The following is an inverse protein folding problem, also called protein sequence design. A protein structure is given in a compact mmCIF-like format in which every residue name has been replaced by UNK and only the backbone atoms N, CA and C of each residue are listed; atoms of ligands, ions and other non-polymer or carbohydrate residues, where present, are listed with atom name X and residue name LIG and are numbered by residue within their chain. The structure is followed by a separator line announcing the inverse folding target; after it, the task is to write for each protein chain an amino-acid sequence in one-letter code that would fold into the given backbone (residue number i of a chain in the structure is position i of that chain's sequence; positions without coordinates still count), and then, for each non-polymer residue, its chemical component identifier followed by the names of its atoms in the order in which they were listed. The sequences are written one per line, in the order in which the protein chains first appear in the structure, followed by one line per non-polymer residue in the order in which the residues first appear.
data_IF_554378023927
#
_entry.id   IF_554378023927
#
_cell.length_a   1.000
_cell.length_b   1.000
_cell.length_c   1.000
_cell.angle_alpha   90.00
_cell.angle_beta   90.00
_cell.angle_gamma   90.00
#
_symmetry.space_group_name_H-M   'P 1'
#
loop_
_entity.id
_entity.type
_entity.pdbx_description
1 polymer ?
#
# COMPACT_ATOMS: atom_id res chain seq x y z
N UNK A 1 -27.90 -16.78 3.92
CA UNK A 1 -27.54 -15.79 3.20
C UNK A 1 -26.09 -15.92 2.67
N UNK A 2 -25.30 -15.50 3.58
CA UNK A 2 -23.64 -16.02 3.15
C UNK A 2 -23.20 -16.41 2.86
N UNK A 3 -23.65 -18.26 3.49
CA UNK A 3 -22.97 -19.09 2.61
C UNK A 3 -23.47 -19.67 1.18
N UNK A 4 -24.35 -18.67 0.74
CA UNK A 4 -24.82 -18.73 -0.81
C UNK A 4 -24.10 -18.04 -1.51
N UNK A 5 -23.71 -16.54 -1.42
CA UNK A 5 -22.76 -15.67 -2.00
C UNK A 5 -21.37 -16.05 -1.51
N UNK A 6 -20.85 -17.16 -0.81
CA UNK A 6 -19.42 -17.67 -0.60
C UNK A 6 -19.72 -18.64 -1.66
N UNK A 7 -20.75 -19.19 -1.92
CA UNK A 7 -20.74 -20.51 -3.23
C UNK A 7 -20.80 -19.85 -4.63
N UNK A 8 -21.13 -18.51 -4.68
CA UNK A 8 -20.91 -17.80 -6.08
C UNK A 8 -19.88 -17.64 -5.91
N UNK A 9 -19.40 -16.62 -5.04
CA UNK A 9 -17.57 -16.64 -4.81
C UNK A 9 -16.91 -17.60 -6.03
N UNK A 10 -17.46 -18.65 -5.77
CA UNK A 10 -16.18 -19.82 -5.78
C UNK A 10 -15.99 -20.13 -7.25
N UNK A 11 -17.09 -19.91 -8.02
CA UNK A 11 -17.19 -19.84 -8.91
C UNK A 11 -16.61 -18.67 -9.79
N UNK A 12 -16.78 -17.52 -9.46
CA UNK A 12 -15.61 -16.25 -9.91
C UNK A 12 -14.03 -16.28 -10.27
N UNK A 13 -14.03 -15.90 -11.58
CA UNK A 13 -12.51 -15.96 -11.57
C UNK A 13 -11.14 -15.26 -10.63
N UNK A 14 -10.48 -15.48 -10.97
CA UNK A 14 -9.00 -14.50 -9.79
C UNK A 14 -9.69 -13.04 -10.61
N UNK A 15 -9.49 -12.81 -11.26
CA UNK A 15 -9.87 -11.04 -11.54
C UNK A 15 -11.50 -10.54 -11.19
N UNK A 16 -12.15 -10.82 -10.79
CA UNK A 16 -13.14 -10.83 -10.53
C UNK A 16 -13.10 -10.65 -9.17
N UNK A 17 -12.87 -11.74 -8.73
CA UNK A 17 -12.47 -11.77 -7.22
C UNK A 17 -11.58 -10.75 -6.85
N UNK A 18 -10.62 -9.98 -7.47
CA UNK A 18 -9.65 -9.08 -6.94
C UNK A 18 -10.44 -7.67 -7.24
N UNK A 19 -11.27 -7.73 -8.21
CA UNK A 19 -12.09 -6.41 -8.24
C UNK A 19 -12.90 -6.12 -7.17
N UNK A 20 -13.55 -7.53 -6.43
CA UNK A 20 -14.15 -7.13 -5.47
C UNK A 20 -13.54 -7.16 -4.19
N UNK A 21 -12.42 -7.77 -4.28
CA UNK A 21 -11.54 -7.27 -3.10
C UNK A 21 -11.29 -5.86 -2.96
N UNK A 22 -11.06 -5.26 -4.33
CA UNK A 22 -10.48 -3.88 -4.03
C UNK A 22 -11.68 -3.04 -4.17
N UNK A 23 -13.11 -3.98 -4.70
CA UNK A 23 -14.41 -2.93 -4.26
C UNK A 23 -14.88 -2.56 -2.48
N UNK A 24 -14.25 -3.45 -2.20
CA UNK A 24 -14.16 -3.69 -0.33
C UNK A 24 -12.95 -2.40 0.07
N UNK A 25 -12.61 -1.43 -0.87
CA UNK A 25 -11.41 -0.85 -0.32
C UNK A 25 -10.09 -1.80 0.13
N UNK A 26 -9.57 -3.28 0.19
CA UNK A 26 -9.03 -3.53 0.71
C UNK A 26 -7.55 -3.95 -0.44
N UNK A 27 -6.55 -4.14 -0.13
CA UNK A 27 -5.18 -4.02 -1.02
C UNK A 27 -4.64 -5.68 -1.11
N UNK A 28 -4.94 -6.16 -1.98
CA UNK A 28 -5.19 -7.12 -2.85
C UNK A 28 -3.40 -7.41 -2.92
N UNK A 29 -3.30 -8.71 -2.07
CA UNK A 29 -1.46 -9.25 -2.30
C UNK A 29 -1.05 -9.18 -3.94
N UNK A 30 0.28 -8.71 -4.22
CA UNK A 30 0.61 -8.72 -5.59
C UNK A 30 1.45 -10.22 -5.92
N UNK A 31 -0.28 -10.33 -7.14
CA UNK A 31 -0.17 -12.13 -7.47
C UNK A 31 -0.64 -12.79 -6.72
N UNK A 32 -1.36 -12.45 -5.94
CA UNK A 32 -2.35 -13.59 -4.91
C UNK A 32 -2.61 -15.07 -5.67
N UNK A 33 -2.87 -16.13 -5.43
CA UNK A 33 -3.65 -17.19 -5.86
C UNK A 33 -5.47 -16.71 -6.30
N UNK A 34 -5.62 -17.59 -6.86
CA UNK A 34 -7.28 -17.31 -6.67
C UNK A 34 -7.99 -18.28 -5.19
N UNK A 35 -7.44 -18.69 -4.69
CA UNK A 35 -7.79 -19.89 -3.54
C UNK A 35 -7.60 -18.68 -2.11
N UNK A 36 -6.16 -18.01 -2.42
CA UNK A 36 -5.76 -16.77 -1.26
C UNK A 36 -6.87 -15.48 -1.47
N UNK A 37 -6.93 -14.76 -2.77
CA UNK A 37 -8.04 -14.03 -3.03
C UNK A 37 -9.31 -14.14 -2.86
N UNK A 38 -9.60 -15.82 -2.93
CA UNK A 38 -11.49 -16.10 -2.54
C UNK A 38 -11.26 -16.06 -0.74
N UNK A 39 -10.23 -16.66 0.22
CA UNK A 39 -9.82 -16.48 1.21
C UNK A 39 -10.17 -15.18 1.80
N UNK A 40 -9.33 -14.20 1.00
CA UNK A 40 -9.44 -12.99 1.65
C UNK A 40 -10.69 -12.20 1.49
N UNK A 41 -11.59 -12.04 0.58
CA UNK A 41 -13.13 -11.62 0.12
C UNK A 41 -13.81 -12.33 0.75
N UNK A 42 -13.77 -13.70 1.53
CA UNK A 42 -14.69 -13.99 2.44
C UNK A 42 -14.41 -13.35 3.39
N UNK A 43 -13.41 -13.14 4.45
CA UNK A 43 -12.55 -12.91 5.33
C UNK A 43 -13.55 -11.36 5.11
N UNK A 44 -13.48 -10.40 4.75
CA UNK A 44 -13.85 -9.21 5.05
C UNK A 44 -15.47 -9.22 4.12
N UNK A 45 -16.06 -10.14 3.74
CA UNK A 45 -17.55 -10.33 3.78
C UNK A 45 -18.09 -10.73 5.16
N UNK A 46 -17.01 -11.72 6.00
CA UNK A 46 -17.38 -12.28 7.47
C UNK A 46 -17.53 -11.03 8.35
N UNK A 47 -16.32 -9.94 8.13
CA UNK A 47 -16.63 -8.93 8.77
C UNK A 47 -17.69 -7.72 8.68
N UNK A 48 -18.18 -7.43 7.53
CA UNK A 48 -19.29 -7.06 7.08
C UNK A 48 -20.55 -7.50 7.55
N UNK A 49 -20.60 -8.88 8.10
CA UNK A 49 -21.83 -9.97 8.65
C UNK A 49 -21.79 -9.75 9.81
N UNK A 50 -20.50 -9.81 11.02
CA UNK A 50 -20.29 -9.67 12.46
C UNK A 50 -21.18 -8.88 12.92
N UNK A 51 -21.56 -8.68 14.47
CA UNK A 51 -21.86 -7.83 15.13
C UNK A 51 -21.38 -7.04 15.24
N UNK A 52 -21.58 -5.45 15.64
CA UNK A 52 -20.78 -4.58 15.81
C UNK A 52 -19.56 -4.43 16.51
N UNK A 53 -20.04 -5.27 17.63
CA UNK A 53 -18.75 -5.61 19.22
C UNK A 53 -17.77 -6.85 18.62
N UNK A 54 -18.17 -8.03 18.29
CA UNK A 54 -17.55 -8.73 17.48
C UNK A 54 -16.27 -7.89 16.36
N UNK A 55 -17.00 -6.77 15.47
CA UNK A 55 -16.48 -6.11 14.44
C UNK A 55 -14.99 -5.48 14.77
N UNK A 56 -15.71 -4.85 16.22
CA UNK A 56 -14.33 -3.74 17.13
C UNK A 56 -13.31 -4.89 17.78
N UNK A 57 -13.91 -6.09 18.04
CA UNK A 57 -12.85 -6.76 18.78
C UNK A 57 -11.52 -7.51 17.44
N UNK A 58 -12.51 -7.53 16.66
CA UNK A 58 -11.23 -7.71 15.16
C UNK A 58 -10.41 -6.30 14.71
N UNK A 59 -11.45 -5.26 15.22
CA UNK A 59 -10.27 -4.40 15.10
C UNK A 59 -8.92 -4.14 15.99
N UNK A 60 -9.50 -4.01 17.61
CA UNK A 60 -8.45 -4.59 18.11
C UNK A 60 -7.34 -5.46 18.19
N UNK A 61 -7.79 -6.77 17.65
CA UNK A 61 -6.56 -7.92 17.56
C UNK A 61 -6.14 -7.76 16.58
N UNK A 62 -6.49 -6.53 15.32
CA UNK A 62 -5.64 -6.37 14.22
C UNK A 62 -4.81 -4.82 14.50
N UNK A 63 -4.53 -4.25 15.62
CA UNK A 63 -3.85 -3.12 16.08
C UNK A 63 -4.65 -1.46 15.60
N UNK A 64 -5.91 -2.06 15.14
CA UNK A 64 -7.03 -0.52 14.50
C UNK A 64 -7.11 -0.13 15.71
N UNK A 65 -7.15 0.91 15.79
CA UNK A 65 -7.54 1.78 16.97
C UNK A 65 -9.16 2.50 16.50
N UNK A 66 -9.89 1.66 16.97
CA UNK A 66 -11.63 1.83 16.85
C UNK A 66 -12.03 2.76 17.47
N UNK A 67 -12.89 4.33 17.89
CA UNK A 67 -13.83 4.73 18.70
C UNK A 67 -14.63 4.08 19.07
N UNK A 68 -15.39 4.29 20.60
CA UNK A 68 -16.72 3.64 20.49
C UNK A 68 -17.83 4.02 19.85
N UNK A 69 -17.69 4.70 19.16
CA UNK A 69 -18.84 6.04 18.27
C UNK A 69 -19.31 4.96 17.00
N UNK A 70 -18.32 4.60 16.54
CA UNK A 70 -17.49 4.36 15.27
C UNK A 70 -18.83 3.11 14.57
N UNK A 71 -19.79 3.44 13.78
CA UNK A 71 -20.59 2.46 13.19
C UNK A 71 -19.74 1.98 12.52
N UNK A 72 -20.54 0.55 11.46
CA UNK A 72 -19.76 -0.52 10.74
C UNK A 72 -18.92 0.09 9.05
N UNK A 73 -19.15 0.83 8.69
CA UNK A 73 -18.26 1.42 7.47
C UNK A 73 -17.13 1.99 8.17
N UNK A 74 -17.49 2.72 8.68
CA UNK A 74 -15.93 3.40 9.40
C UNK A 74 -15.68 2.40 10.15
N UNK A 75 -15.35 1.41 10.95
CA UNK A 75 -14.66 0.17 11.06
C UNK A 75 -14.45 -0.84 10.12
N UNK A 76 -14.68 -0.97 9.04
CA UNK A 76 -14.95 -1.58 7.65
C UNK A 76 -13.34 -0.94 7.15
N UNK A 77 -13.88 0.43 6.81
CA UNK A 77 -12.87 1.02 6.38
C UNK A 77 -11.28 1.34 7.34
N UNK A 78 -11.24 1.37 8.30
CA UNK A 78 -10.33 1.67 9.10
C UNK A 78 -9.68 -0.09 8.68
N UNK A 79 -9.87 -1.29 8.70
CA UNK A 79 -9.76 -2.61 8.94
C UNK A 79 -9.05 -2.55 7.04
N UNK A 80 -9.52 -2.25 6.09
CA UNK A 80 -9.39 -1.87 4.76
C UNK A 80 -8.30 -0.46 4.65
N UNK A 81 -8.12 0.26 5.39
CA UNK A 81 -6.86 1.13 5.72
C UNK A 81 -5.66 0.64 5.86
N UNK A 82 -5.67 -0.56 7.05
CA UNK A 82 -4.62 -0.77 8.33
C UNK A 82 -4.36 -2.23 6.75
N UNK A 83 -4.84 -2.89 6.09
CA UNK A 83 -4.50 -3.30 4.61
C UNK A 83 -3.03 -3.46 4.04
N UNK A 84 -3.81 -1.50 3.96
CA UNK A 84 -2.88 -1.14 3.18
C UNK A 84 -1.51 -0.40 3.95
N UNK A 85 -1.80 -0.15 4.99
CA UNK A 85 -0.59 0.38 5.67
C UNK A 85 0.45 -0.58 5.76
N UNK A 86 0.09 -2.06 5.99
CA UNK A 86 0.79 -3.21 6.08
C UNK A 86 1.35 -3.65 4.47
N UNK A 87 0.97 -2.71 3.80
CA UNK A 87 1.95 -2.82 2.20
C UNK A 87 2.59 -1.15 2.38
N UNK A 88 3.11 -0.73 3.44
CA UNK A 88 3.89 0.37 3.69
C UNK A 88 3.35 1.38 2.73
N UNK A 89 1.28 1.99 2.52
CA UNK A 89 1.06 3.27 2.30
C UNK A 89 0.33 3.25 2.92
N UNK A 90 0.43 4.54 4.08
CA UNK A 90 0.01 4.83 5.40
C UNK A 90 -1.31 5.63 4.77
N UNK A 91 -2.48 4.94 4.30
CA UNK A 91 -3.84 5.79 3.98
C UNK A 91 -4.24 6.41 5.15
N UNK A 92 -4.40 6.07 7.07
CA UNK A 92 -4.52 6.79 7.46
C UNK A 92 -4.07 8.15 7.96
N UNK A 93 -3.00 8.82 7.54
CA UNK A 93 -2.44 9.66 7.55
C UNK A 93 -2.11 10.29 6.44
N UNK A 94 -2.94 10.03 5.19
CA UNK A 94 -3.22 11.29 3.93
C UNK A 94 -3.92 11.62 4.20
N UNK A 95 -4.11 12.51 3.05
CA UNK A 95 -5.34 13.65 2.69
C UNK A 95 -5.70 12.65 1.83
N UNK A 96 -7.41 12.31 1.62
CA UNK A 96 -8.31 11.05 0.51
C UNK A 96 -7.63 11.58 -0.81
N UNK A 97 -7.39 12.80 -1.16
CA UNK A 97 -7.30 12.78 -2.83
C UNK A 97 -5.30 12.42 -2.71
N UNK A 98 -4.48 12.10 -1.72
CA UNK A 98 -3.52 11.84 -2.02
C UNK A 98 -3.49 10.68 -2.04
N UNK A 99 -4.10 9.64 -1.36
CA UNK A 99 -4.41 8.45 -0.84
C UNK A 99 -5.07 7.98 -2.12
N UNK A 100 -6.17 8.51 -2.70
CA UNK A 100 -6.46 7.91 -4.00
C UNK A 100 -5.59 8.11 -4.95
N UNK A 101 -4.53 9.06 -5.21
CA UNK A 101 -3.62 9.08 -6.34
C UNK A 101 -2.64 8.06 -6.20
N UNK A 102 -1.98 7.49 -4.74
CA UNK A 102 -1.39 6.50 -4.31
C UNK A 102 -1.62 5.00 -4.96
N UNK A 103 -3.25 5.19 -4.85
CA UNK A 103 -3.64 3.80 -4.95
C UNK A 103 -3.73 3.25 -6.40
N UNK A 104 -3.99 4.93 -6.93
CA UNK A 104 -3.87 4.45 -8.55
C UNK A 104 -2.81 4.24 -9.11
N UNK A 105 -1.58 4.56 -8.38
CA UNK A 105 -0.27 4.56 -8.89
C UNK A 105 0.59 3.01 -8.65
N UNK A 106 0.02 2.51 -7.04
CA UNK A 106 0.49 1.38 -6.88
C UNK A 106 -0.58 0.45 -7.87
N UNK A 107 -1.51 0.37 -8.76
CA UNK A 107 -2.30 -0.42 -9.15
C UNK A 107 -1.62 -0.66 -10.94
N UNK A 108 -0.75 1.05 -10.93
CA UNK A 108 -0.12 0.74 -12.35
C UNK A 108 0.71 0.12 -12.29
N UNK A 109 1.68 0.13 -11.08
CA UNK A 109 2.89 -0.78 -10.74
C UNK A 109 2.80 -2.24 -10.72
N UNK A 110 1.76 -2.89 -10.35
CA UNK A 110 1.02 -3.88 -9.95
C UNK A 110 0.63 -4.57 -11.70
N UNK A 111 0.27 -3.77 -12.46
CA UNK A 111 0.05 -3.98 -14.13
C UNK A 111 0.89 -4.06 -14.70
N UNK A 112 2.42 -3.78 -14.48
CA UNK A 112 3.62 -3.32 -15.42
C UNK A 112 4.62 -4.82 -14.92
N UNK A 113 5.03 -5.39 -16.13
CA UNK A 113 5.97 -6.21 -16.48
C UNK A 113 6.92 -6.27 -15.55
N UNK A 114 7.97 -6.99 -15.15
CA UNK A 114 9.31 -7.09 -14.37
C UNK A 114 10.46 -6.12 -15.16
N UNK A 115 10.27 -6.44 -16.21
CA UNK A 115 11.45 -5.60 -17.28
C UNK A 115 10.60 -3.82 -17.10
N UNK A 116 9.74 -3.89 -17.38
CA UNK A 116 9.16 -2.28 -16.98
C UNK A 116 9.31 -1.90 -15.86
N UNK A 117 8.93 -2.47 -14.67
CA UNK A 117 9.41 -2.10 -13.31
C UNK A 117 11.09 -1.80 -13.19
N UNK A 118 11.93 -2.53 -13.73
CA UNK A 118 13.17 -2.09 -14.12
C UNK A 118 13.60 -1.29 -14.62
N UNK A 119 12.69 -0.99 -16.09
CA UNK A 119 13.61 0.36 -16.69
C UNK A 119 13.12 1.40 -15.70
N UNK A 120 11.80 1.37 -15.30
CA UNK A 120 11.18 2.77 -14.43
C UNK A 120 12.15 2.95 -13.51
N UNK A 121 12.74 2.10 -12.53
CA UNK A 121 13.92 1.78 -11.72
C UNK A 121 15.32 2.85 -12.18
N UNK A 122 15.55 2.14 -13.28
CA UNK A 122 16.52 2.88 -13.91
C UNK A 122 16.42 4.09 -14.19
N UNK A 123 15.64 4.32 -14.88
CA UNK A 123 15.08 6.12 -15.35
C UNK A 123 14.49 6.66 -14.06
N UNK A 124 14.12 6.40 -12.72
CA UNK A 124 14.49 6.78 -11.43
C UNK A 124 15.86 7.12 -10.48
N UNK A 125 17.05 6.23 -11.45
CA UNK A 125 18.31 6.32 -10.71
C UNK A 125 17.72 5.46 -9.39
N UNK A 126 17.09 4.28 -9.06
CA UNK A 126 16.47 3.61 -8.10
C UNK A 126 17.46 2.63 -8.09
N UNK A 127 18.22 2.13 -6.69
CA UNK A 127 19.14 0.96 -6.73
C UNK A 127 18.27 -0.43 -6.85
N UNK A 128 16.88 0.06 -6.60
CA UNK A 128 15.85 -1.53 -6.97
C UNK A 128 16.02 -2.38 -8.02
N UNK A 129 16.64 -1.77 -9.63
CA UNK A 129 16.84 -2.50 -10.36
C UNK A 129 17.27 -3.89 -10.28
N UNK A 130 18.07 -4.48 -9.44
CA UNK A 130 19.04 -5.55 -9.20
C UNK A 130 17.61 -6.45 -8.64
N UNK A 131 17.28 -6.04 -8.17
CA UNK A 131 15.72 -6.59 -6.93
C UNK A 131 15.14 -7.75 -8.50
N UNK A 132 15.46 -9.24 -7.63
CA UNK A 132 15.07 -10.55 -8.59
C UNK A 132 13.22 -10.75 -8.57
N UNK A 133 12.95 -10.28 -7.75
CA UNK A 133 11.07 -10.53 -7.17
C UNK A 133 10.55 -9.57 -7.55
N UNK A 134 9.35 -9.50 -8.57
CA UNK A 134 8.58 -8.80 -8.69
C UNK A 134 7.68 -8.20 -7.55
N UNK A 135 7.44 -8.57 -6.86
CA UNK A 135 6.74 -8.32 -5.40
C UNK A 135 7.86 -7.50 -4.70
N UNK A 136 9.16 -7.48 -4.43
CA UNK A 136 10.23 -6.67 -4.23
C UNK A 136 9.81 -5.46 -4.71
N UNK A 137 10.10 -5.70 -5.91
CA UNK A 137 10.14 -4.42 -6.58
C UNK A 137 9.06 -3.41 -6.67
N UNK A 138 7.81 -3.97 -6.95
CA UNK A 138 6.44 -3.20 -6.09
C UNK A 138 6.94 -2.59 -4.72
N UNK A 139 6.78 -3.41 -3.75
CA UNK A 139 6.63 -3.30 -2.49
C UNK A 139 7.76 -1.82 -2.62
N UNK A 140 9.22 -2.04 -3.16
CA UNK A 140 10.56 -0.30 -2.80
C UNK A 140 9.76 0.44 -3.99
N UNK A 141 8.83 0.18 -5.35
CA UNK A 141 8.61 1.49 -5.83
C UNK A 141 6.86 1.90 -4.90
N UNK A 142 6.07 1.16 -4.71
CA UNK A 142 5.42 2.11 -3.43
C UNK A 142 5.69 2.96 -2.56
N UNK A 143 6.51 2.32 -2.01
CA UNK A 143 7.49 3.04 -1.32
C UNK A 143 8.00 4.11 -1.59
N UNK A 144 8.82 4.12 -2.57
CA UNK A 144 9.09 5.77 -3.67
C UNK A 144 8.04 6.71 -3.95
N UNK A 145 6.79 5.87 -4.32
CA UNK A 145 5.22 7.00 -4.68
C UNK A 145 5.07 7.57 -3.10
N UNK A 146 5.11 6.27 -1.94
CA UNK A 146 4.79 7.43 -0.31
C UNK A 146 5.73 8.57 -0.24
N UNK A 147 7.21 8.02 -0.58
CA UNK A 147 8.07 9.09 0.03
C UNK A 147 7.78 10.41 -1.02
N UNK A 148 7.20 10.03 -2.23
CA UNK A 148 7.15 11.69 -3.44
C UNK A 148 5.95 12.13 -3.21
N UNK A 149 5.01 11.62 -1.90
CA UNK A 149 3.93 12.36 -1.91
C UNK A 149 3.69 12.83 -0.23
N UNK A 150 4.83 12.49 0.82
CA UNK A 150 5.61 12.86 1.94
C UNK A 150 5.80 14.33 1.76
N UNK A 151 5.57 15.03 2.94
CA UNK A 151 5.85 16.72 3.02
C UNK A 151 7.05 16.51 3.39
N UNK A 152 7.89 17.85 2.24
CA UNK A 152 9.31 17.66 2.16
C UNK A 152 10.10 17.29 3.61
N UNK A 153 9.27 18.35 4.59
CA UNK A 153 9.87 18.21 5.98
C UNK A 153 10.15 16.72 6.19
N UNK A 154 9.39 15.95 6.24
CA UNK A 154 9.14 14.41 6.63
C UNK A 154 10.10 13.86 6.16
N UNK A 155 10.30 14.08 4.58
CA UNK A 155 11.20 13.34 4.11
C UNK A 155 12.44 13.55 4.49
N UNK A 156 12.67 15.15 4.45
CA UNK A 156 14.20 15.66 5.15
C UNK A 156 14.52 14.99 6.81
N UNK A 157 13.41 15.08 7.36
CA UNK A 157 13.76 14.31 8.39
C UNK A 157 14.17 12.66 8.72
N UNK A 158 13.32 11.94 7.99
CA UNK A 158 13.58 10.66 7.38
C UNK A 158 14.88 10.33 6.94
N UNK A 159 15.32 11.38 6.16
CA UNK A 159 17.02 11.20 4.96
C UNK A 159 18.05 11.60 6.43
N UNK A 160 17.75 12.34 7.35
CA UNK A 160 18.44 13.64 8.15
C UNK A 160 19.18 14.56 7.33
N UNK A 161 18.86 14.92 6.64
CA UNK A 161 18.90 16.12 5.67
C UNK A 161 18.94 17.84 6.07
N UNK A 162 19.65 18.30 6.25
CA UNK A 162 19.25 20.13 7.08
C UNK A 162 18.93 20.58 5.36
N UNK A 163 18.15 21.66 5.89
CA UNK A 163 17.70 22.45 4.32
C UNK A 163 18.74 23.18 3.86
N UNK A 164 19.63 22.98 5.13
CA UNK A 164 20.81 24.18 4.44
C UNK A 164 21.56 23.37 3.01
N UNK A 165 21.50 22.07 2.83
CA UNK A 165 22.43 21.30 2.06
C UNK A 165 21.82 21.62 0.78
N UNK A 166 20.28 22.64 0.73
CA UNK A 166 19.37 22.51 -0.73
C UNK A 166 19.75 23.52 -1.41
N UNK A 167 20.70 24.20 -0.82
CA UNK A 167 21.18 25.48 -1.50
C UNK A 167 21.96 25.25 -3.16
N UNK A 168 21.00 25.84 -4.34
CA UNK A 168 21.10 25.96 -5.49
C UNK A 168 20.44 24.30 -6.76
N UNK A 169 19.76 23.43 -5.66
CA UNK A 169 18.93 22.60 -6.17
C UNK A 169 17.38 22.92 -6.00
N UNK A 170 16.49 22.66 -7.23
CA UNK A 170 15.05 23.15 -7.25
C UNK A 170 14.88 21.89 -6.42
N UNK A 171 13.13 22.23 -5.81
CA UNK A 171 12.67 21.13 -5.05
C UNK A 171 12.29 20.07 -5.32
N UNK A 172 12.20 19.85 -6.68
CA UNK A 172 11.71 18.68 -7.53
C UNK A 172 13.40 17.63 -7.18
N UNK A 173 14.29 18.45 -7.59
CA UNK A 173 15.76 17.65 -7.79
C UNK A 173 16.26 17.40 -6.56
N UNK A 174 15.99 18.03 -5.37
CA UNK A 174 16.04 18.31 -3.97
C UNK A 174 15.20 16.76 -3.35
N UNK A 175 14.07 16.86 -3.96
CA UNK A 175 13.55 15.54 -3.12
C UNK A 175 13.79 14.25 -4.46
N UNK A 176 14.11 14.03 -5.27
CA UNK A 176 14.50 13.08 -6.53
C UNK A 176 15.62 12.67 -5.23
N UNK A 177 17.18 13.53 -4.93
CA UNK A 177 17.88 12.91 -4.24
C UNK A 177 17.44 12.28 -2.96
N UNK A 178 16.33 12.83 -2.18
CA UNK A 178 16.11 12.16 -0.87
C UNK A 178 16.05 10.85 -1.36
N UNK A 179 14.71 10.81 -2.01
CA UNK A 179 13.84 9.96 -2.15
C UNK A 179 15.21 8.64 -2.89
N UNK A 180 15.82 9.11 -3.63
CA UNK A 180 17.46 7.73 -3.63
C UNK A 180 18.09 7.73 -2.72
N UNK A 181 18.51 8.49 -1.37
CA UNK A 181 19.16 8.21 -0.38
C UNK A 181 18.45 7.16 0.60
N UNK A 182 16.85 7.44 0.43
CA UNK A 182 16.21 6.05 1.14
C UNK A 182 16.19 5.19 0.67
N UNK A 183 16.26 4.90 -0.65
CA UNK A 183 15.97 4.13 -1.20
C UNK A 183 17.38 2.85 -1.24
N UNK A 184 18.27 3.81 -1.30
CA UNK A 184 19.87 2.96 -0.99
C UNK A 184 19.96 2.46 0.78
N UNK A 185 19.47 3.40 1.77
CA UNK A 185 18.93 3.36 2.95
C UNK A 185 18.50 2.01 2.88
N UNK A 186 17.22 1.27 2.29
CA UNK A 186 16.56 0.50 2.33
C UNK A 186 17.00 -1.02 1.97
N UNK A 187 17.98 -1.01 0.76
CA UNK A 187 18.65 -2.10 0.51
C UNK A 187 19.85 -2.27 1.16
N UNK A 188 20.71 -1.69 2.73
CA UNK A 188 21.30 -1.45 3.37
C UNK A 188 22.81 -1.25 2.29
N UNK A 189 22.46 -0.65 1.69
CA UNK A 189 23.53 0.23 0.42
C UNK A 189 23.94 1.98 1.46
N UNK A 190 24.58 1.59 1.84
CA UNK A 190 25.24 2.65 2.77
C UNK A 190 25.70 3.35 4.47
N UNK A 191 26.03 1.79 4.70
CA UNK A 191 26.52 1.50 6.13
C UNK A 191 28.21 1.47 5.85
N UNK A 192 28.92 2.06 5.18
CA UNK A 192 30.43 2.20 5.00
C UNK A 192 30.88 3.26 5.42
#
# INVERSE_FOLDING_TARGET
QLLERVRQLKSKTSRELLNEYKTLGFAPEPGASKTALLAKVVEAWVWAALPLSALRDVCKERNVAAKGDQRRPELLQLLAAASWEQRGIPLRRLDPVVANGLLDQADRLEAKSVTELRAECRRKSLPFASLADKRELISCMTQVIVWNHLPLEALEAACGAERALRAGAGEAAWRASLVQRQARRVLGEGLE
#
